data_IF_855094059596
#
_entry.id   IF_855094059596
#
_cell.length_a   1.000
_cell.length_b   1.000
_cell.length_c   1.000
_cell.angle_alpha   90.00
_cell.angle_beta   90.00
_cell.angle_gamma   90.00
#
_symmetry.space_group_name_H-M   'P 1'
#
loop_
_entity.id
_entity.type
_entity.pdbx_description
1 polymer ?
#
# COMPACT_ATOMS: atom_id res chain seq x y z
N UNK A 1 -7.77 -31.27 -0.62
CA UNK A 1 -6.55 -31.99 -1.16
C UNK A 1 -5.57 -31.47 0.06
N UNK A 2 -5.08 -32.56 0.54
CA UNK A 2 -4.11 -32.14 1.60
C UNK A 2 -2.68 -32.37 0.94
N UNK A 3 -2.64 -30.43 1.10
CA UNK A 3 -0.91 -30.65 0.49
C UNK A 3 -0.12 -30.73 0.91
N UNK A 4 1.41 -30.84 0.66
CA UNK A 4 2.61 -30.73 1.21
C UNK A 4 3.75 -30.21 0.36
N UNK A 5 4.39 -29.19 0.51
CA UNK A 5 5.17 -28.39 -0.25
C UNK A 5 6.47 -28.69 0.66
N UNK A 6 7.39 -28.50 -0.25
CA UNK A 6 9.04 -28.42 -0.48
C UNK A 6 9.28 -27.69 -1.50
N UNK A 7 10.66 -27.00 -1.01
CA UNK A 7 10.85 -25.46 -1.09
C UNK A 7 12.98 -26.23 -1.18
N UNK A 8 13.28 -26.38 -2.66
CA UNK A 8 14.69 -26.64 -2.68
C UNK A 8 15.72 -24.84 -3.71
N UNK A 9 17.31 -25.36 -3.08
CA UNK A 9 17.57 -24.42 -4.23
C UNK A 9 18.27 -25.07 -5.34
N UNK A 10 18.16 -24.14 -6.43
CA UNK A 10 19.00 -24.53 -7.71
C UNK A 10 18.28 -25.61 -8.15
N UNK A 11 18.42 -26.85 -7.60
CA UNK A 11 17.90 -28.14 -8.13
C UNK A 11 16.73 -29.40 -6.98
N UNK A 12 16.58 -30.11 -7.99
CA UNK A 12 15.90 -31.05 -6.72
C UNK A 12 16.38 -32.67 -8.00
N UNK A 13 16.37 -33.37 -6.64
CA UNK A 13 16.59 -34.78 -6.91
C UNK A 13 16.06 -36.07 -6.13
N UNK A 14 15.01 -36.46 -6.76
CA UNK A 14 14.20 -37.41 -5.97
C UNK A 14 14.91 -38.79 -5.69
N UNK A 15 16.25 -38.80 -5.72
CA UNK A 15 17.12 -40.08 -5.06
C UNK A 15 17.64 -39.68 -4.20
N UNK A 16 18.05 -38.13 -3.73
CA UNK A 16 18.72 -37.43 -2.63
C UNK A 16 18.01 -36.23 -2.32
N UNK A 17 16.37 -36.40 -1.87
CA UNK A 17 15.24 -35.36 -1.88
C UNK A 17 15.91 -34.33 -0.59
N UNK A 18 16.89 -34.57 0.50
CA UNK A 18 17.10 -33.87 1.51
C UNK A 18 18.64 -32.69 0.77
N UNK A 19 18.60 -33.57 0.00
CA UNK A 19 19.50 -32.08 -1.06
C UNK A 19 19.10 -31.12 -1.28
N UNK A 20 20.28 -29.94 -1.24
CA UNK A 20 19.42 -28.27 -1.48
C UNK A 20 17.60 -28.08 -0.39
N UNK A 21 17.10 -29.18 0.19
CA UNK A 21 16.34 -28.25 0.85
C UNK A 21 16.21 -27.13 1.81
N UNK A 22 15.31 -26.43 1.50
CA UNK A 22 15.16 -25.08 2.30
C UNK A 22 14.34 -25.23 3.59
N UNK A 23 13.08 -25.40 2.78
CA UNK A 23 12.22 -26.13 3.63
C UNK A 23 11.18 -26.43 3.19
N UNK A 24 10.01 -27.19 4.06
CA UNK A 24 8.55 -27.89 3.83
C UNK A 24 8.09 -27.69 5.28
N UNK A 25 6.49 -28.10 4.58
CA UNK A 25 5.24 -27.61 5.29
C UNK A 25 4.36 -28.62 4.78
N UNK A 26 3.39 -28.99 5.40
CA UNK A 26 1.80 -29.42 5.05
C UNK A 26 0.52 -29.17 5.99
N UNK A 27 0.48 -28.64 6.62
CA UNK A 27 -0.52 -27.61 7.63
C UNK A 27 -0.43 -26.83 7.93
N UNK A 28 0.66 -25.53 7.78
CA UNK A 28 0.49 -24.53 8.56
C UNK A 28 -0.02 -23.50 7.79
N UNK A 29 -0.90 -23.52 6.71
CA UNK A 29 -1.94 -22.59 6.31
C UNK A 29 -3.14 -22.47 6.33
N UNK A 30 -3.04 -23.92 7.58
CA UNK A 30 -4.59 -24.04 7.64
C UNK A 30 -5.52 -25.03 6.65
N UNK A 31 -6.96 -25.53 6.81
CA UNK A 31 -7.50 -26.74 5.89
C UNK A 31 -6.57 -27.01 5.59
N UNK A 32 -5.63 -28.00 5.86
CA UNK A 32 -4.67 -28.83 5.50
C UNK A 32 -3.99 -28.49 4.08
N UNK A 33 -3.71 -27.35 4.30
CA UNK A 33 -2.26 -26.48 3.58
C UNK A 33 -1.03 -26.22 3.90
N UNK A 34 -0.07 -26.79 2.93
CA UNK A 34 0.92 -25.86 3.26
C UNK A 34 0.85 -24.20 3.64
N UNK A 35 1.82 -23.47 4.00
CA UNK A 35 2.26 -22.44 4.21
C UNK A 35 3.87 -22.13 4.25
N UNK A 36 4.82 -22.19 3.46
CA UNK A 36 6.07 -21.69 3.54
C UNK A 36 6.92 -20.55 3.83
N UNK A 37 7.87 -20.22 4.90
CA UNK A 37 8.25 -18.71 4.79
C UNK A 37 9.70 -19.32 4.45
N UNK A 38 10.45 -18.04 3.24
CA UNK A 38 11.52 -18.43 3.26
C UNK A 38 12.45 -17.42 2.65
N UNK A 39 13.42 -17.22 2.88
CA UNK A 39 14.22 -16.48 2.31
C UNK A 39 14.77 -16.36 1.12
N UNK A 40 14.40 -15.83 0.16
CA UNK A 40 14.62 -16.24 -1.40
C UNK A 40 16.14 -15.11 -1.78
N UNK A 41 17.35 -15.84 -2.96
CA UNK A 41 18.36 -14.56 -3.19
C UNK A 41 17.75 -14.24 -4.72
N UNK A 42 17.77 -12.76 -4.71
CA UNK A 42 17.56 -12.82 -6.52
C UNK A 42 18.44 -13.59 -7.23
N UNK A 43 18.05 -13.57 -8.47
CA UNK A 43 18.82 -14.46 -9.51
C UNK A 43 18.95 -15.84 -9.62
N UNK A 44 18.61 -16.43 -8.72
CA UNK A 44 18.82 -17.65 -7.88
C UNK A 44 17.85 -18.39 -8.44
N UNK A 45 18.17 -19.18 -9.19
CA UNK A 45 16.68 -20.13 -9.39
C UNK A 45 16.20 -21.18 -8.08
N UNK A 46 14.86 -21.46 -8.04
CA UNK A 46 14.69 -22.09 -6.56
C UNK A 46 13.32 -23.30 -7.45
N UNK A 47 13.27 -24.60 -6.82
CA UNK A 47 12.33 -25.20 -6.52
C UNK A 47 11.27 -25.39 -6.36
N UNK A 48 9.98 -25.32 -6.14
CA UNK A 48 8.90 -25.44 -5.24
C UNK A 48 8.50 -27.06 -6.04
N UNK A 49 8.40 -28.06 -5.10
CA UNK A 49 7.46 -29.12 -5.16
C UNK A 49 6.50 -29.03 -4.29
N UNK A 50 4.98 -29.58 -5.05
CA UNK A 50 4.12 -29.63 -4.80
C UNK A 50 3.71 -31.29 -4.78
N UNK A 51 3.53 -31.89 -3.26
CA UNK A 51 2.44 -32.97 -3.56
C UNK A 51 1.48 -33.09 -2.38
N UNK A 52 1.04 -34.29 -2.13
CA UNK A 52 -0.19 -34.57 -1.06
C UNK A 52 0.04 -35.57 -0.20
N UNK A 53 0.10 -35.07 0.81
CA UNK A 53 0.24 -35.70 2.46
C UNK A 53 0.22 -36.96 2.13
N UNK A 54 -1.12 -37.63 1.59
CA UNK A 54 -1.74 -39.10 1.27
C UNK A 54 -1.26 -39.55 -0.09
N UNK A 55 -0.28 -40.50 -0.05
CA UNK A 55 0.50 -40.28 -1.68
C UNK A 55 -1.02 -41.00 -2.65
N UNK A 56 -0.84 -41.06 -4.02
CA UNK A 56 -2.23 -41.45 -4.70
C UNK A 56 -2.89 -40.39 -4.81
N UNK A 57 -3.10 -39.31 -3.98
CA UNK A 57 -4.19 -38.67 -4.27
C UNK A 57 -4.03 -37.28 -5.16
N UNK A 58 -4.83 -37.33 -6.43
CA UNK A 58 -4.58 -35.88 -7.82
C UNK A 58 -5.92 -35.34 -7.67
N UNK A 59 -5.11 -33.81 -8.30
CA UNK A 59 -6.57 -33.10 -8.12
C UNK A 59 -6.10 -31.65 -7.88
N UNK A 60 -6.75 -30.39 -8.98
CA UNK A 60 -5.92 -29.62 -9.15
C UNK A 60 -6.06 -28.47 -7.72
N UNK A 61 -4.60 -27.70 -8.04
CA UNK A 61 -4.47 -26.56 -6.97
C UNK A 61 -4.08 -25.60 -7.45
N UNK A 62 -4.00 -24.91 -6.62
CA UNK A 62 -3.26 -22.96 -6.71
C UNK A 62 -2.30 -23.08 -5.99
N UNK A 63 -1.01 -22.31 -6.56
CA UNK A 63 0.33 -21.43 -5.78
C UNK A 63 -0.02 -20.29 -5.69
N UNK A 64 0.00 -20.03 -4.17
CA UNK A 64 -0.24 -18.68 -4.16
C UNK A 64 1.30 -17.71 -3.31
N UNK A 65 2.32 -17.48 -4.18
CA UNK A 65 3.64 -16.82 -3.82
C UNK A 65 3.33 -15.56 -3.68
N UNK A 66 3.67 -15.29 -2.24
CA UNK A 66 3.90 -13.98 -1.12
C UNK A 66 4.92 -13.44 -1.03
N UNK A 67 5.84 -12.38 -1.37
CA UNK A 67 7.25 -12.09 -1.11
C UNK A 67 7.87 -10.93 -2.00
N UNK A 68 9.24 -10.32 -1.45
CA UNK A 68 9.74 -8.94 -1.67
C UNK A 68 10.11 -8.76 -3.08
N UNK A 69 9.75 -10.40 -3.85
CA UNK A 69 10.46 -10.15 -5.62
C UNK A 69 8.73 -10.71 -6.16
N UNK A 70 8.92 -10.36 -7.34
CA UNK A 70 8.07 -11.00 -8.54
C UNK A 70 8.37 -12.54 -8.92
N UNK A 71 7.83 -13.28 -7.88
CA UNK A 71 8.02 -15.12 -8.27
C UNK A 71 7.27 -15.50 -9.77
N UNK A 72 7.78 -15.46 -10.50
CA UNK A 72 7.88 -15.88 -11.90
C UNK A 72 7.75 -17.44 -12.06
N UNK A 73 6.58 -18.44 -11.79
CA UNK A 73 6.41 -19.55 -11.53
C UNK A 73 6.34 -20.17 -13.36
N UNK A 74 7.63 -21.33 -13.54
CA UNK A 74 7.55 -21.68 -14.65
C UNK A 74 7.12 -23.25 -14.25
N UNK A 75 6.11 -23.77 -14.87
CA UNK A 75 5.88 -25.29 -14.44
C UNK A 75 7.49 -25.95 -15.47
N UNK A 76 7.36 -26.98 -14.99
CA UNK A 76 8.63 -27.91 -14.99
C UNK A 76 7.85 -29.23 -15.64
N UNK A 77 7.42 -29.23 -16.84
CA UNK A 77 6.55 -31.05 -17.23
C UNK A 77 7.45 -31.54 -17.27
N UNK A 78 7.80 -32.67 -16.26
CA UNK A 78 8.56 -33.98 -16.03
C UNK A 78 7.66 -34.66 -17.16
N UNK A 79 8.59 -35.05 -17.98
CA UNK A 79 7.76 -36.13 -19.14
C UNK A 79 7.60 -37.50 -18.21
N UNK A 80 6.21 -37.46 -18.08
CA UNK A 80 6.27 -38.83 -17.31
C UNK A 80 5.90 -40.00 -18.36
N UNK A 81 6.46 -41.28 -18.42
CA UNK A 81 6.22 -42.32 -19.27
C UNK A 81 4.95 -42.42 -19.81
N UNK A 82 4.34 -41.96 -20.63
CA UNK A 82 3.17 -42.35 -21.13
C UNK A 82 2.04 -42.43 -20.71
N UNK A 83 0.93 -42.09 -20.38
CA UNK A 83 -0.79 -42.54 -20.13
C UNK A 83 -0.96 -42.01 -18.84
N UNK A 84 -1.18 -40.47 -18.70
CA UNK A 84 -2.18 -40.52 -17.76
C UNK A 84 -2.24 -38.49 -17.68
N UNK A 85 -3.86 -38.32 -18.49
CA UNK A 85 -4.41 -36.81 -18.90
C UNK A 85 -3.70 -35.93 -17.77
N UNK A 86 -2.81 -34.92 -18.26
CA UNK A 86 -2.21 -34.00 -17.32
C UNK A 86 -3.77 -33.04 -17.29
N UNK A 87 -4.36 -32.58 -16.00
CA UNK A 87 -4.96 -31.66 -16.02
C UNK A 87 -4.33 -30.00 -16.51
N UNK A 88 -4.92 -29.75 -17.76
CA UNK A 88 -5.06 -28.37 -17.98
C UNK A 88 -5.40 -27.22 -16.98
N UNK A 89 -4.46 -26.95 -16.53
CA UNK A 89 -4.55 -25.89 -15.51
C UNK A 89 -4.66 -24.49 -16.40
N UNK A 90 -6.04 -23.81 -16.23
CA UNK A 90 -7.01 -22.44 -16.62
C UNK A 90 -6.04 -21.90 -15.81
N UNK A 91 -4.88 -21.54 -16.99
CA UNK A 91 -4.64 -19.23 -16.29
C UNK A 91 -5.75 -18.80 -15.57
N UNK A 92 -6.45 -18.76 -15.58
CA UNK A 92 -7.29 -17.16 -15.19
C UNK A 92 -6.39 -16.28 -15.04
N UNK A 93 -5.08 -15.50 -15.57
CA UNK A 93 -4.51 -14.37 -15.11
C UNK A 93 -5.53 -13.52 -14.50
N UNK A 94 -6.07 -13.55 -13.43
CA UNK A 94 -6.72 -12.28 -13.06
C UNK A 94 -5.22 -11.42 -13.00
N UNK A 95 -6.04 -10.26 -14.10
CA UNK A 95 -5.10 -8.92 -13.99
C UNK A 95 -5.24 -7.65 -13.38
N UNK A 96 -5.18 -8.31 -11.86
CA UNK A 96 -5.46 -7.02 -10.70
C UNK A 96 -3.78 -7.16 -10.59
N UNK A 97 -3.22 -6.04 -11.19
CA UNK A 97 -2.38 -5.14 -10.26
C UNK A 97 -3.02 -5.16 -9.02
N UNK A 98 -2.54 -5.25 -7.65
CA UNK A 98 -2.52 -4.77 -6.63
C UNK A 98 -2.58 -5.63 -5.54
N UNK A 99 -1.73 -5.97 -4.99
CA UNK A 99 -1.61 -5.45 -3.52
C UNK A 99 -0.05 -4.23 -3.62
N UNK A 100 -0.37 -3.59 -2.71
CA UNK A 100 0.55 -3.51 -1.29
C UNK A 100 0.75 -1.73 -0.97
N UNK A 101 1.27 -1.60 0.78
CA UNK A 101 2.09 -2.73 1.36
C UNK A 101 1.51 -2.99 2.45
N UNK A 102 1.64 -4.85 2.96
CA UNK A 102 2.81 -4.90 3.21
C UNK A 102 2.26 -6.84 3.05
N UNK A 103 2.01 -7.11 1.81
CA UNK A 103 2.84 -8.07 0.90
C UNK A 103 3.71 -7.28 0.56
N UNK A 104 5.17 -7.24 0.37
CA UNK A 104 5.79 -6.96 -0.62
C UNK A 104 6.33 -6.51 -1.70
N UNK A 105 5.52 -5.06 -2.35
CA UNK A 105 6.08 -4.61 -3.36
C UNK A 105 7.08 -4.60 -3.80
N UNK A 106 8.15 -5.08 -4.91
CA UNK A 106 9.37 -4.47 -5.17
C UNK A 106 8.39 -2.74 -5.94
N UNK A 107 9.29 -1.89 -5.18
CA UNK A 107 8.53 -0.56 -5.13
C UNK A 107 8.15 -0.88 -6.55
N UNK A 108 6.40 0.19 -6.62
CA UNK A 108 6.09 1.20 -7.16
C UNK A 108 7.72 2.41 -6.47
N UNK A 109 8.27 2.58 -6.93
CA UNK A 109 9.33 3.99 -6.29
C UNK A 109 8.80 4.62 -6.74
N UNK A 110 7.84 5.44 -6.00
CA UNK A 110 7.03 6.19 -5.43
C UNK A 110 8.36 7.39 -5.46
N UNK A 111 8.42 8.02 -6.38
CA UNK A 111 10.09 9.25 -6.74
C UNK A 111 10.57 9.64 -5.15
N UNK A 112 11.74 9.45 -5.80
CA UNK A 112 11.90 10.36 -4.88
C UNK A 112 11.89 12.07 -4.65
N UNK A 113 11.62 12.87 -4.45
CA UNK A 113 11.88 14.28 -4.92
C UNK A 113 12.60 14.59 -5.87
N UNK A 114 12.90 14.83 -6.68
CA UNK A 114 12.00 14.81 -7.80
C UNK A 114 12.65 14.41 -9.17
N UNK A 115 12.00 13.47 -9.77
CA UNK A 115 11.53 13.01 -10.94
C UNK A 115 10.93 12.37 -11.63
N UNK A 116 9.95 14.09 -12.19
CA UNK A 116 8.12 13.54 -12.46
C UNK A 116 8.39 12.37 -13.75
N UNK A 117 7.52 11.18 -13.59
CA UNK A 117 7.32 10.49 -14.28
C UNK A 117 6.39 10.56 -15.39
N UNK A 118 6.98 10.47 -16.62
CA UNK A 118 5.94 10.99 -17.79
C UNK A 118 5.75 9.40 -18.12
N UNK A 119 4.13 9.64 -17.91
CA UNK A 119 3.47 8.31 -17.51
C UNK A 119 2.80 7.78 -19.06
N UNK A 120 2.58 7.20 -19.88
CA UNK A 120 1.82 7.55 -21.14
C UNK A 120 0.89 6.44 -21.13
N UNK A 121 0.67 5.45 -20.15
CA UNK A 121 -0.89 4.71 -19.76
C UNK A 121 -1.56 5.37 -18.92
N UNK A 122 -3.09 5.10 -19.83
CA UNK A 122 -3.86 5.41 -19.30
C UNK A 122 -4.61 5.02 -18.16
N UNK A 123 -5.13 5.01 -17.05
CA UNK A 123 -5.61 4.86 -15.74
C UNK A 123 -7.45 3.85 -16.54
N UNK A 124 -7.18 2.72 -16.24
CA UNK A 124 -8.57 2.01 -16.76
C UNK A 124 -9.48 1.46 -15.14
N UNK A 125 -10.41 1.30 -15.51
CA UNK A 125 -11.28 0.55 -14.27
C UNK A 125 -11.11 -1.08 -14.44
N UNK A 126 -11.23 -1.53 -13.34
CA UNK A 126 -10.60 -3.36 -13.47
C UNK A 126 -11.96 -4.06 -12.69
N UNK A 127 -12.86 -3.54 -12.34
CA UNK A 127 -14.50 -4.12 -11.70
C UNK A 127 -13.75 -4.22 -10.18
N UNK A 128 -13.42 -3.81 -9.43
CA UNK A 128 -13.25 -3.36 -8.37
C UNK A 128 -14.33 -2.21 -7.53
N UNK A 129 -14.66 -2.76 -6.32
CA UNK A 129 -15.64 -1.48 -6.07
C UNK A 129 -14.89 -0.18 -5.55
N UNK A 130 -15.29 0.82 -5.27
CA UNK A 130 -14.42 2.18 -4.73
C UNK A 130 -15.26 2.57 -3.64
N UNK A 131 -14.78 3.63 -2.81
CA UNK A 131 -15.41 3.91 -1.85
C UNK A 131 -16.48 5.27 -1.74
N UNK A 132 -17.52 4.75 -1.39
CA UNK A 132 -19.02 5.64 -1.86
C UNK A 132 -19.36 6.79 -0.57
N UNK A 133 -18.76 6.40 0.56
CA UNK A 133 -19.16 7.24 1.70
C UNK A 133 -18.37 7.17 2.82
N UNK A 134 -16.82 7.73 2.41
CA UNK A 134 -15.56 7.30 2.96
C UNK A 134 -15.22 8.44 4.25
N UNK A 135 -14.78 8.15 5.27
CA UNK A 135 -14.94 8.89 6.90
C UNK A 135 -12.90 8.28 6.63
N UNK A 136 -12.41 9.32 7.27
CA UNK A 136 -11.10 9.60 7.84
C UNK A 136 -11.02 9.04 9.27
N UNK A 137 -10.35 7.99 10.20
CA UNK A 137 -9.96 8.08 11.13
C UNK A 137 -8.58 8.37 11.27
N UNK A 138 -8.05 9.09 12.12
CA UNK A 138 -6.33 9.36 12.14
C UNK A 138 -6.06 8.75 13.75
N UNK A 139 -4.71 8.03 13.53
CA UNK A 139 -4.15 7.49 15.18
C UNK A 139 -2.96 8.06 15.07
N UNK A 140 -2.89 9.26 15.98
CA UNK A 140 -1.59 10.09 16.11
C UNK A 140 -0.12 9.09 16.55
N UNK A 141 0.38 8.41 15.89
CA UNK A 141 1.46 7.23 16.46
C UNK A 141 2.25 8.01 17.78
N UNK A 142 3.10 7.92 18.29
CA UNK A 142 3.74 8.40 19.20
C UNK A 142 4.10 9.71 19.81
N UNK A 143 4.66 10.48 19.62
CA UNK A 143 4.96 12.12 20.72
C UNK A 143 4.56 12.89 19.85
N UNK A 144 3.50 13.59 19.84
CA UNK A 144 2.64 14.73 18.78
C UNK A 144 2.53 16.14 20.10
N UNK A 145 3.24 15.70 21.42
CA UNK A 145 2.69 16.99 22.43
C UNK A 145 4.16 18.36 22.46
N UNK A 146 4.78 18.20 21.36
CA UNK A 146 5.42 19.72 21.62
C UNK A 146 5.33 19.92 20.13
N UNK A 147 4.50 20.39 19.33
CA UNK A 147 4.59 20.61 17.72
C UNK A 147 2.83 21.16 18.07
N UNK A 148 2.47 22.08 16.55
CA UNK A 148 1.01 21.83 16.01
C UNK A 148 0.65 21.33 15.26
N UNK A 149 1.64 20.35 15.08
CA UNK A 149 1.28 19.62 13.71
C UNK A 149 0.09 18.20 13.20
N UNK A 150 -0.34 18.25 14.55
CA UNK A 150 -1.65 17.82 14.98
C UNK A 150 -3.06 18.56 14.02
N UNK A 151 -2.79 19.87 14.83
CA UNK A 151 -3.36 21.13 14.09
C UNK A 151 -3.54 21.21 12.71
N UNK A 152 -2.49 21.52 12.29
CA UNK A 152 -2.09 21.55 10.55
C UNK A 152 -2.99 20.06 9.93
N UNK A 153 -2.49 19.16 9.74
CA UNK A 153 -3.08 18.00 9.30
C UNK A 153 -4.87 18.10 9.53
N UNK A 154 -5.31 17.84 10.80
CA UNK A 154 -6.42 17.85 11.66
C UNK A 154 -7.30 18.93 10.46
N UNK A 155 -6.87 20.30 10.42
CA UNK A 155 -7.80 21.17 9.75
C UNK A 155 -7.87 21.10 8.27
N UNK A 156 -6.77 20.49 7.58
CA UNK A 156 -6.73 20.23 5.86
C UNK A 156 -7.42 19.09 5.64
N UNK A 157 -7.39 17.61 6.58
CA UNK A 157 -8.39 16.63 6.59
C UNK A 157 -10.14 16.78 6.72
N UNK A 158 -10.44 18.15 7.33
CA UNK A 158 -11.51 18.18 8.19
C UNK A 158 -12.25 19.01 6.45
N UNK A 159 -11.81 19.65 5.62
CA UNK A 159 -11.78 20.75 4.73
C UNK A 159 -11.77 20.29 3.13
N UNK A 160 -10.45 18.62 3.30
CA UNK A 160 -10.06 17.81 2.14
C UNK A 160 -11.28 17.72 0.83
N UNK A 161 -12.27 16.97 1.54
CA UNK A 161 -13.56 16.62 0.90
C UNK A 161 -14.18 17.72 -0.02
N UNK A 162 -14.27 19.07 0.32
CA UNK A 162 -14.52 19.85 -0.02
C UNK A 162 -13.83 20.63 -1.28
N UNK A 163 -12.84 20.35 -1.00
CA UNK A 163 -11.72 21.06 -2.46
C UNK A 163 -12.15 20.53 -3.45
N UNK A 164 -11.55 21.62 -4.75
CA UNK A 164 -11.39 21.26 -6.16
C UNK A 164 -10.84 20.32 -6.48
N UNK A 165 -9.81 20.18 -5.72
CA UNK A 165 -8.73 18.93 -6.05
C UNK A 165 -9.39 17.45 -5.84
N UNK A 166 -10.06 17.46 -4.71
CA UNK A 166 -10.98 16.30 -4.14
C UNK A 166 -12.07 15.85 -5.70
N UNK A 167 -12.26 16.83 -6.38
CA UNK A 167 -13.75 16.39 -7.18
C UNK A 167 -13.25 15.25 -8.32
N UNK A 168 -11.68 15.85 -8.37
CA UNK A 168 -10.87 14.53 -9.15
C UNK A 168 -10.84 13.52 -8.55
N UNK A 169 -11.12 12.92 -8.12
CA UNK A 169 -11.17 11.76 -7.11
C UNK A 169 -12.70 11.66 -7.22
N UNK A 170 -13.30 11.88 -6.91
CA UNK A 170 -15.34 12.28 -7.17
C UNK A 170 -15.67 11.33 -8.74
N UNK A 171 -14.62 11.62 -9.58
CA UNK A 171 -15.01 11.06 -11.10
C UNK A 171 -14.37 9.68 -11.09
N UNK A 172 -14.08 9.11 -10.10
CA UNK A 172 -13.61 7.49 -10.08
C UNK A 172 -14.94 6.82 -9.78
N UNK A 173 -15.61 6.58 -10.67
CA UNK A 173 -17.37 5.67 -10.39
C UNK A 173 -18.04 6.40 -9.44
N UNK A 174 -17.94 7.79 -9.56
CA UNK A 174 -18.76 8.69 -9.01
C UNK A 174 -18.85 8.97 -7.53
N UNK A 175 -17.28 8.11 -6.41
CA UNK A 175 -17.38 8.32 -5.70
C UNK A 175 -17.45 9.35 -4.66
N UNK A 176 -17.80 9.04 -3.13
CA UNK A 176 -18.70 10.64 -2.44
C UNK A 176 -17.22 11.34 -1.96
N UNK A 177 -17.56 12.35 -1.97
CA UNK A 177 -16.58 13.41 -0.85
C UNK A 177 -16.23 12.27 0.50
N UNK A 178 -14.94 12.99 0.63
CA UNK A 178 -14.77 12.16 2.37
C UNK A 178 -14.63 12.91 3.68
N UNK A 179 -15.10 12.24 4.01
CA UNK A 179 -15.43 13.44 5.63
C UNK A 179 -14.34 13.13 6.71
N UNK A 180 -14.09 13.60 7.64
CA UNK A 180 -12.57 14.04 8.97
C UNK A 180 -13.89 13.45 9.89
N UNK A 181 -13.58 11.96 10.42
CA UNK A 181 -14.22 11.11 11.43
C UNK A 181 -13.76 11.90 12.63
N UNK A 182 -13.11 10.37 13.57
CA UNK A 182 -12.45 11.30 14.69
C UNK A 182 -10.75 10.90 14.97
N UNK A 183 -10.54 11.24 15.66
CA UNK A 183 -8.76 10.93 16.04
C UNK A 183 -8.34 10.39 17.81
N UNK A 184 -7.86 9.70 17.72
CA UNK A 184 -7.40 9.08 19.05
C UNK A 184 -5.74 9.06 19.07
N UNK A 185 -4.85 9.11 19.98
CA UNK A 185 -3.13 9.13 20.43
C UNK A 185 -3.11 7.88 20.60
N UNK A 186 -1.90 7.39 19.92
CA UNK A 186 -1.33 6.28 20.50
C UNK A 186 0.44 6.64 20.90
N UNK A 187 0.52 6.26 22.08
CA UNK A 187 2.08 6.52 22.51
C UNK A 187 2.82 5.47 22.58
N UNK A 188 3.01 4.95 20.98
CA UNK A 188 3.80 3.70 21.10
C UNK A 188 4.08 2.63 21.70
N UNK A 189 2.30 1.94 21.80
CA UNK A 189 2.06 0.79 21.81
C UNK A 189 2.70 -0.08 20.82
N UNK A 190 3.48 -0.10 19.88
CA UNK A 190 4.27 -1.10 19.21
C UNK A 190 5.68 -0.88 19.06
N UNK A 191 6.29 -0.02 19.45
CA UNK A 191 7.84 1.13 19.75
C UNK A 191 7.73 2.02 18.54
N UNK A 192 8.90 2.26 18.62
CA UNK A 192 9.74 3.08 17.61
C UNK A 192 9.85 2.69 16.14
N UNK A 193 10.16 1.54 15.92
CA UNK A 193 10.40 1.04 14.56
C UNK A 193 9.31 -0.04 13.80
N UNK A 194 8.41 0.55 13.22
CA UNK A 194 7.32 -0.63 12.87
C UNK A 194 7.51 -1.48 11.53
N UNK A 195 6.56 -2.19 10.99
CA UNK A 195 6.22 -2.50 9.91
C UNK A 195 4.81 -2.73 9.71
N UNK A 196 4.12 -3.07 8.53
CA UNK A 196 2.85 -3.92 8.24
C UNK A 196 2.44 -4.02 9.18
N UNK A 197 2.87 -5.15 10.06
CA UNK A 197 1.93 -5.78 11.00
C UNK A 197 1.83 -4.83 12.14
N UNK A 198 2.94 -4.15 12.46
CA UNK A 198 2.30 -3.72 13.56
C UNK A 198 1.90 -2.48 13.39
N UNK A 199 1.70 -1.52 11.80
CA UNK A 199 0.70 -0.62 12.15
C UNK A 199 -0.46 -1.23 12.25
N UNK A 200 -0.61 -2.39 11.01
CA UNK A 200 -2.08 -2.99 11.68
C UNK A 200 -2.78 -3.20 12.82
N UNK A 201 -1.55 -3.79 14.02
CA UNK A 201 -2.10 -4.01 15.14
C UNK A 201 -2.33 -2.27 15.97
N UNK A 202 -1.62 -1.31 15.79
CA UNK A 202 -2.03 -0.28 16.49
C UNK A 202 -3.75 -0.16 15.87
N UNK A 203 -4.14 0.10 14.13
CA UNK A 203 -5.11 0.44 13.85
C UNK A 203 -6.51 -0.44 14.91
N UNK A 204 -6.11 -2.02 14.95
CA UNK A 204 -6.85 -2.85 15.82
C UNK A 204 -7.15 -2.49 17.11
N UNK A 205 -6.17 -2.31 17.92
CA UNK A 205 -6.06 -1.20 19.29
C UNK A 205 -6.75 -0.10 19.53
N UNK A 206 -6.62 0.60 18.57
CA UNK A 206 -7.45 1.69 18.42
C UNK A 206 -9.19 1.58 18.65
N UNK A 207 -9.40 0.60 17.40
CA UNK A 207 -10.98 -0.10 16.86
C UNK A 207 -11.42 -0.67 18.45
N UNK A 208 -10.52 -1.83 19.15
CA UNK A 208 -10.86 -2.56 19.93
C UNK A 208 -10.95 -2.34 21.55
N UNK A 209 -9.95 -0.83 21.68
CA UNK A 209 -10.11 0.13 23.04
C UNK A 209 -11.64 0.94 22.88
N UNK A 210 -12.49 1.00 21.61
CA UNK A 210 -13.59 1.60 21.31
C UNK A 210 -13.00 3.25 21.18
N UNK A 211 -11.76 3.33 21.05
CA UNK A 211 -11.58 4.94 20.59
C UNK A 211 -11.83 5.21 19.52
N UNK A 212 -12.11 4.25 18.36
CA UNK A 212 -12.18 4.60 17.08
C UNK A 212 -13.06 3.36 16.62
N UNK A 213 -14.49 3.76 15.93
CA UNK A 213 -15.29 2.67 15.59
C UNK A 213 -14.99 1.65 14.76
N UNK A 214 -15.38 0.84 14.90
CA UNK A 214 -15.43 -0.33 13.56
C UNK A 214 -16.22 -0.22 12.25
N UNK A 215 -15.66 0.48 11.43
CA UNK A 215 -16.88 1.44 10.61
C UNK A 215 -16.34 0.55 9.41
N UNK A 216 -16.64 -0.16 8.08
CA UNK A 216 -16.43 -0.44 6.72
C UNK A 216 -16.19 0.93 5.61
N UNK A 217 -16.61 1.67 5.95
CA UNK A 217 -16.82 2.67 5.27
C UNK A 217 -15.15 3.70 5.50
N UNK A 218 -14.58 3.01 6.72
CA UNK A 218 -13.33 4.22 7.65
C UNK A 218 -12.00 3.78 6.49
N UNK A 219 -11.32 5.00 6.39
CA UNK A 219 -9.52 4.87 6.23
C UNK A 219 -9.09 5.12 7.24
N UNK A 220 -8.45 3.94 8.05
CA UNK A 220 -7.21 4.29 8.96
C UNK A 220 -6.09 4.86 9.16
N UNK A 221 -5.83 5.91 9.33
CA UNK A 221 -4.78 6.89 8.90
C UNK A 221 -3.92 6.54 9.98
N UNK A 222 -2.49 5.31 10.08
CA UNK A 222 -1.48 5.92 11.31
C UNK A 222 -0.51 6.90 10.82
N UNK A 223 -0.61 8.06 11.46
CA UNK A 223 0.09 9.06 11.09
C UNK A 223 2.06 8.90 12.19
N UNK A 224 2.26 8.71 12.14
CA UNK A 224 3.57 8.60 13.04
C UNK A 224 4.47 10.28 13.47
N UNK A 225 4.83 10.55 14.75
CA UNK A 225 5.48 11.73 14.95
C UNK A 225 6.92 11.35 14.37
N UNK A 226 7.73 12.30 14.17
CA UNK A 226 9.11 12.37 13.36
C UNK A 226 10.36 11.15 14.02
N UNK A 227 9.87 11.08 15.72
CA UNK A 227 10.88 10.33 15.82
C UNK A 227 10.88 8.43 15.57
N UNK A 228 9.69 8.25 14.85
CA UNK A 228 9.07 7.18 14.52
C UNK A 228 9.80 6.37 12.89
N UNK A 229 10.40 5.34 12.52
CA UNK A 229 10.58 5.09 11.45
C UNK A 229 9.48 3.56 10.96
N UNK A 230 9.42 3.22 9.81
CA UNK A 230 8.67 1.48 9.07
C UNK A 230 9.44 1.40 7.95
N UNK A 231 9.75 0.28 7.82
CA UNK A 231 10.65 -0.67 6.60
C UNK A 231 10.73 0.04 5.24
N UNK A 232 9.98 1.14 4.91
CA UNK A 232 10.02 1.56 3.70
C UNK A 232 10.13 3.07 3.68
N UNK A 233 10.44 3.44 4.79
CA UNK A 233 10.21 5.24 5.30
C UNK A 233 11.76 5.54 4.77
N UNK A 234 11.53 6.72 3.88
CA UNK A 234 12.63 7.40 3.43
C UNK A 234 13.62 7.07 2.67
N UNK A 235 13.45 5.39 2.51
CA UNK A 235 13.86 4.96 0.98
C UNK A 235 13.21 4.68 -0.29
N UNK A 236 11.85 3.90 0.12
CA UNK A 236 10.97 3.56 -1.00
C UNK A 236 9.62 3.94 -0.98
N UNK A 237 9.12 4.82 0.14
CA UNK A 237 7.88 5.60 0.23
C UNK A 237 7.91 6.40 1.67
N UNK A 238 6.83 7.41 1.61
CA UNK A 238 6.54 8.39 2.26
C UNK A 238 5.27 8.16 3.26
N UNK A 239 4.42 7.24 2.86
CA UNK A 239 3.06 6.72 2.89
C UNK A 239 2.65 5.60 2.36
N UNK A 240 1.66 4.73 2.69
CA UNK A 240 1.16 4.08 1.55
C UNK A 240 -0.13 3.74 2.36
N UNK A 241 -0.90 2.98 1.75
CA UNK A 241 -2.23 1.97 1.51
C UNK A 241 -2.52 0.79 1.52
N UNK A 242 -3.25 0.31 2.75
CA UNK A 242 -3.76 -1.25 2.19
C UNK A 242 -4.99 -1.27 2.78
N UNK A 243 -5.64 -2.73 2.52
CA UNK A 243 -6.55 -2.97 3.13
C UNK A 243 -6.61 -4.41 3.76
N UNK A 244 -6.90 -5.15 5.01
CA UNK A 244 -7.00 -5.89 5.45
C UNK A 244 -8.65 -6.86 5.09
N UNK A 245 -8.46 -7.51 3.99
CA UNK A 245 -9.29 -8.51 3.01
C UNK A 245 -10.53 -9.57 4.33
N UNK A 246 -9.80 -9.74 5.31
CA UNK A 246 -10.25 -10.42 6.08
C UNK A 246 -11.80 -9.82 7.78
N UNK A 247 -11.11 -8.64 7.54
CA UNK A 247 -11.83 -7.54 8.86
C UNK A 247 -12.53 -6.62 8.04
N UNK A 248 -12.31 -6.14 6.28
CA UNK A 248 -12.38 -5.23 5.18
C UNK A 248 -12.44 -3.89 6.10
N UNK A 249 -11.03 -3.93 6.62
CA UNK A 249 -10.40 -2.36 7.16
C UNK A 249 -9.62 -1.55 6.06
N UNK A 250 -9.72 -0.62 5.70
CA UNK A 250 -8.72 -0.01 4.64
C UNK A 250 -8.17 0.79 5.67
N UNK A 251 -6.47 0.66 5.47
CA UNK A 251 -5.45 1.59 6.45
C UNK A 251 -4.17 2.16 5.92
N UNK A 252 -3.72 3.35 6.07
CA UNK A 252 -3.20 4.06 5.55
C UNK A 252 -1.80 4.10 6.78
N UNK A 253 -0.73 4.45 6.21
CA UNK A 253 0.37 5.10 7.01
C UNK A 253 1.01 5.93 6.33
N UNK A 254 1.82 7.30 7.38
CA UNK A 254 2.68 8.15 6.96
C UNK A 254 3.44 8.80 8.29
N UNK A 255 4.15 8.67 7.11
CA UNK A 255 5.52 9.22 8.41
C UNK A 255 6.36 10.42 8.39
N UNK A 256 6.30 11.11 9.28
CA UNK A 256 6.66 12.49 9.28
C UNK A 256 7.95 12.62 9.22
N UNK A 257 8.52 12.98 7.85
CA UNK A 257 10.05 13.09 7.22
C UNK A 257 11.31 13.85 7.85
N UNK A 258 10.53 14.66 9.27
CA UNK A 258 11.27 15.96 9.69
C UNK A 258 12.76 15.97 9.97
N UNK A 259 12.85 14.70 10.96
CA UNK A 259 14.00 14.75 11.54
C UNK A 259 14.72 13.19 10.37
N UNK A 260 14.30 12.51 9.77
CA UNK A 260 14.73 11.50 8.81
C UNK A 260 15.18 11.14 7.45
N UNK A 261 14.38 12.39 6.97
CA UNK A 261 14.60 12.48 5.70
C UNK A 261 13.56 13.84 5.37
N UNK A 262 14.17 15.02 5.44
CA UNK A 262 13.40 16.28 5.00
C UNK A 262 13.35 16.32 3.79
N UNK A 263 14.67 15.72 3.20
CA UNK A 263 14.69 16.26 1.60
C UNK A 263 14.08 14.81 0.60
N UNK A 264 13.69 14.11 0.99
CA UNK A 264 13.34 12.61 -0.16
C UNK A 264 11.87 12.95 0.68
N UNK A 265 11.00 13.29 1.20
CA UNK A 265 9.74 13.38 1.40
C UNK A 265 8.82 14.64 2.01
N UNK A 266 9.68 15.77 1.36
CA UNK A 266 9.50 16.78 1.13
C UNK A 266 9.71 17.54 -0.10
N UNK A 267 8.90 18.21 -0.54
CA UNK A 267 9.28 19.22 -1.62
C UNK A 267 10.08 20.94 -1.37
N UNK A 268 10.02 21.24 -0.24
CA UNK A 268 10.48 21.98 0.47
C UNK A 268 10.56 21.93 1.97
N UNK A 269 11.87 22.58 2.10
CA UNK A 269 11.54 22.79 4.10
C UNK A 269 11.07 23.66 4.76
N UNK A 270 10.96 24.93 3.71
CA UNK A 270 10.23 26.07 4.30
C UNK A 270 8.22 26.03 4.35
N UNK A 271 8.15 26.11 5.55
CA UNK A 271 6.73 25.62 5.89
C UNK A 271 5.87 27.06 6.25
N UNK A 272 4.92 27.00 5.03
CA UNK A 272 4.00 27.80 4.86
C UNK A 272 3.02 27.93 6.66
N UNK A 273 2.87 26.77 7.37
CA UNK A 273 2.14 26.45 8.52
C UNK A 273 3.10 26.52 9.66
N UNK A 274 4.54 26.98 9.60
CA UNK A 274 5.11 26.87 11.13
C UNK A 274 5.33 25.42 11.05
N UNK A 275 5.21 24.22 10.48
CA UNK A 275 6.03 23.07 10.46
C UNK A 275 6.14 22.61 9.48
N UNK A 276 7.19 21.84 8.93
CA UNK A 276 7.68 21.72 7.64
C UNK A 276 7.19 19.74 7.97
N UNK A 277 7.08 19.20 8.93
CA UNK A 277 7.57 17.93 8.48
C UNK A 277 5.45 17.47 8.76
N UNK A 278 4.89 18.43 9.49
CA UNK A 278 3.28 18.69 8.98
C UNK A 278 3.04 18.84 7.83
N UNK A 279 3.59 20.06 7.09
CA UNK A 279 2.91 20.47 5.85
C UNK A 279 3.39 19.15 4.56
N UNK A 280 4.73 18.70 5.18
CA UNK A 280 4.96 17.71 4.17
C UNK A 280 4.39 16.40 4.23
N UNK A 281 3.63 16.08 5.18
CA UNK A 281 2.64 15.01 5.28
C UNK A 281 1.30 15.02 4.53
N UNK A 282 1.50 16.11 4.70
CA UNK A 282 -0.35 16.45 4.10
C UNK A 282 -0.28 16.40 2.20
N UNK A 283 0.49 16.20 2.02
CA UNK A 283 0.58 16.13 0.61
C UNK A 283 0.62 14.38 0.24
N UNK A 284 1.42 13.71 1.29
CA UNK A 284 1.65 12.33 1.14
C UNK A 284 -0.05 11.74 1.85
N UNK A 285 -0.57 12.50 2.40
CA UNK A 285 -1.71 12.15 3.33
C UNK A 285 -3.04 12.21 2.32
N UNK A 286 -2.70 13.17 1.07
CA UNK A 286 -3.43 13.73 0.52
C UNK A 286 -3.90 12.66 -1.07
N UNK A 287 -2.22 12.10 -1.44
CA UNK A 287 -1.95 10.87 -1.76
C UNK A 287 -2.66 9.90 -1.34
N UNK A 288 -2.30 9.32 -0.64
CA UNK A 288 -3.26 7.87 0.40
C UNK A 288 -4.12 7.67 -0.11
N UNK A 289 -5.06 9.53 0.40
CA UNK A 289 -6.21 8.92 0.53
C UNK A 289 -6.94 9.25 -0.83
N UNK A 290 -7.00 9.91 -1.54
CA UNK A 290 -7.13 9.52 -2.73
C UNK A 290 -6.92 8.22 -3.40
N UNK A 291 -6.31 7.48 -3.31
CA UNK A 291 -6.02 6.07 -3.82
C UNK A 291 -6.97 5.20 -3.24
N UNK A 292 -7.17 5.12 -1.88
CA UNK A 292 -7.60 4.62 -1.13
C UNK A 292 -9.30 4.75 -1.38
N UNK A 293 -10.01 5.54 -1.81
CA UNK A 293 -11.08 5.95 -2.19
C UNK A 293 -11.13 5.49 -3.57
N UNK A 294 -10.61 5.85 -4.13
CA UNK A 294 -10.77 5.16 -5.84
C UNK A 294 -10.56 3.66 -6.02
N UNK A 295 -9.85 3.06 -4.99
CA UNK A 295 -9.23 1.68 -4.92
C UNK A 295 -8.58 1.03 -3.97
N UNK A 296 -9.87 1.15 -2.91
CA UNK A 296 -9.97 0.94 -1.74
C UNK A 296 -9.28 -1.34 -1.24
N UNK A 297 -9.59 -2.14 -2.51
CA UNK A 297 -9.36 -3.63 -1.85
C UNK A 297 -8.01 -3.29 -3.09
N UNK A 298 -7.60 -2.60 -3.78
CA UNK A 298 -6.48 -2.49 -5.38
C UNK A 298 -7.11 -3.69 -5.83
N UNK A 299 -8.01 -3.52 -6.64
CA UNK A 299 -8.99 -4.04 -7.71
C UNK A 299 -9.25 -3.09 -8.36
N UNK A 300 -9.36 -2.19 -8.42
CA UNK A 300 -10.65 -0.94 -9.41
C UNK A 300 -9.68 -0.40 -10.20
N UNK A 301 -8.81 1.12 -10.03
CA UNK A 301 -8.72 1.42 -10.55
C UNK A 301 -6.93 2.07 -10.65
N UNK A 302 -6.62 1.61 -12.11
CA UNK A 302 -4.82 1.67 -11.64
C UNK A 302 -4.19 1.41 -13.58
N UNK A 303 -3.39 1.85 -13.84
CA UNK A 303 -2.85 1.90 -15.04
C UNK A 303 -2.14 0.23 -15.56
N UNK A 304 -1.82 0.21 -17.07
CA UNK A 304 -1.07 -0.99 -17.04
C UNK A 304 0.68 -1.53 -16.32
N UNK A 305 1.15 -0.49 -15.43
CA UNK A 305 2.50 -0.50 -14.28
C UNK A 305 1.79 -0.38 -13.34
N UNK A 306 0.62 -0.94 -13.38
CA UNK A 306 -0.25 -0.69 -11.47
C UNK A 306 -0.36 0.82 -10.81
N UNK A 307 -0.13 1.51 -11.25
CA UNK A 307 -0.17 3.06 -11.32
C UNK A 307 -1.33 3.72 -10.62
N UNK A 308 -1.86 3.89 -9.22
CA UNK A 308 -3.09 4.39 -9.44
C UNK A 308 -2.81 6.01 -9.32
N UNK A 309 -4.10 6.58 -9.23
CA UNK A 309 -4.76 7.64 -9.67
C UNK A 309 -3.48 9.02 -9.13
N UNK A 310 -2.94 9.44 -7.63
CA UNK A 310 -2.38 9.85 -7.14
C UNK A 310 -0.59 9.66 -7.60
N UNK A 311 0.23 8.29 -7.63
CA UNK A 311 1.14 7.81 -8.28
C UNK A 311 1.24 8.21 -9.80
N UNK A 312 0.27 8.84 -10.55
CA UNK A 312 0.32 9.26 -12.13
C UNK A 312 1.21 10.31 -11.54
N UNK A 313 0.71 10.82 -10.81
CA UNK A 313 0.83 12.44 -10.33
C UNK A 313 2.17 12.76 -9.24
N UNK A 314 2.47 11.84 -8.44
CA UNK A 314 3.61 12.10 -7.55
C UNK A 314 4.67 12.96 -7.89
N UNK A 315 4.79 13.85 -7.14
CA UNK A 315 5.60 14.67 -6.64
C UNK A 315 5.71 15.47 -8.09
N UNK A 316 4.35 15.97 -8.37
CA UNK A 316 4.21 17.27 -9.89
C UNK A 316 3.13 17.84 -8.66
N UNK A 317 3.32 18.77 -8.98
CA UNK A 317 2.40 20.26 -7.97
C UNK A 317 1.91 21.31 -8.52
N UNK A 318 2.25 21.41 -9.91
CA UNK A 318 1.37 21.77 -10.54
C UNK A 318 1.64 23.58 -10.91
N UNK A 319 0.45 24.41 -11.07
CA UNK A 319 0.84 25.87 -10.84
C UNK A 319 1.27 26.42 -9.30
N UNK A 320 2.19 27.03 -8.69
CA UNK A 320 2.05 27.27 -6.91
C UNK A 320 1.76 29.00 -7.12
N UNK A 321 1.59 29.22 -5.88
CA UNK A 321 1.73 30.76 -5.18
C UNK A 321 2.79 30.71 -4.20
N UNK A 322 3.33 31.79 -3.92
CA UNK A 322 4.32 31.85 -2.36
C UNK A 322 3.86 32.60 -1.28
N UNK A 323 3.98 32.23 -0.17
CA UNK A 323 3.45 32.30 1.11
C UNK A 323 4.25 33.81 1.62
N UNK A 324 4.30 34.19 2.23
CA UNK A 324 5.33 35.16 2.36
C UNK A 324 6.38 35.50 3.15
N UNK A 325 6.40 34.10 3.93
CA UNK A 325 7.67 33.63 3.87
C UNK A 325 8.77 32.75 2.58
N UNK A 326 7.83 32.60 1.44
CA UNK A 326 8.77 32.70 0.20
C UNK A 326 8.54 30.29 0.19
N UNK A 327 7.65 30.41 1.70
CA UNK A 327 7.17 28.82 1.08
C UNK A 327 6.24 28.59 0.13
N UNK A 328 5.87 27.42 -0.64
CA UNK A 328 5.13 27.33 -2.05
C UNK A 328 3.89 26.65 -1.52
N UNK A 329 2.66 26.85 -1.70
CA UNK A 329 1.56 25.98 -1.90
C UNK A 329 0.62 26.49 -2.88
N UNK A 330 -0.18 25.52 -3.11
CA UNK A 330 -1.40 25.15 -4.88
C UNK A 330 -2.72 25.30 -3.96
N UNK A 331 -3.28 25.03 -2.49
CA UNK A 331 -4.06 24.85 -1.89
C UNK A 331 -4.47 25.73 -0.99
N UNK A 332 -5.84 26.06 -0.55
CA UNK A 332 -5.77 26.97 0.71
C UNK A 332 -6.90 26.02 1.19
N UNK A 333 -7.02 25.76 2.11
CA UNK A 333 -7.78 24.78 3.22
C UNK A 333 -7.96 25.39 4.79
N UNK A 334 -9.37 25.86 4.74
CA UNK A 334 -9.54 26.35 6.58
C UNK A 334 -8.67 27.59 6.68
N UNK A 335 -8.37 28.00 5.63
CA UNK A 335 -7.56 29.53 5.84
C UNK A 335 -6.19 29.22 6.12
N UNK A 336 -5.39 28.13 6.47
CA UNK A 336 -4.23 27.61 5.90
C UNK A 336 -3.69 26.95 4.53
N UNK A 337 -2.35 26.67 4.53
CA UNK A 337 -2.13 26.94 3.09
C UNK A 337 -1.15 25.64 2.89
N UNK A 338 -1.66 25.09 1.72
CA UNK A 338 -0.82 23.94 1.43
C UNK A 338 -0.43 23.29 0.29
N UNK A 339 0.45 22.67 0.21
CA UNK A 339 1.20 22.01 -1.27
C UNK A 339 0.59 20.61 -0.99
N UNK A 340 0.04 20.38 -1.94
CA UNK A 340 0.03 18.94 -2.28
C UNK A 340 0.30 18.37 -3.98
N UNK A 341 0.45 17.21 -4.02
CA UNK A 341 0.89 16.77 -5.73
C UNK A 341 -0.38 16.76 -6.25
N UNK A 342 -0.24 17.36 -7.48
CA UNK A 342 -1.69 17.04 -8.21
C UNK A 342 -2.17 15.85 -8.29
N UNK A 343 -3.62 15.41 -9.16
CA UNK A 343 -4.08 13.69 -9.21
C UNK A 343 -4.49 13.67 -10.66
N UNK A 344 -4.28 12.25 -11.08
CA UNK A 344 -4.55 12.22 -12.17
C UNK A 344 -6.62 12.19 -12.53
N UNK A 345 -6.65 13.13 -13.51
CA UNK A 345 -7.54 13.58 -14.08
C UNK A 345 -8.11 12.31 -14.98
N UNK A 346 -9.04 11.70 -14.84
CA UNK A 346 -10.20 10.63 -15.91
C UNK A 346 -10.41 10.91 -17.09
N UNK A 347 -10.67 11.86 -17.29
CA UNK A 347 -11.40 12.50 -18.57
C UNK A 347 -10.25 12.84 -19.49
N UNK A 348 -9.37 13.63 -19.02
CA UNK A 348 -8.13 13.94 -19.90
C UNK A 348 -7.05 13.03 -19.74
N UNK A 349 -7.07 12.26 -18.82
CA UNK A 349 -5.47 11.39 -18.42
C UNK A 349 -3.92 12.25 -18.26
N UNK A 350 -4.72 12.72 -17.38
CA UNK A 350 -3.59 13.71 -17.27
C UNK A 350 -3.62 14.58 -15.81
N UNK A 351 -2.32 15.11 -15.26
CA UNK A 351 -2.22 15.38 -13.93
C UNK A 351 -3.11 17.25 -14.09
N UNK A 352 -3.38 16.74 -13.08
CA UNK A 352 -4.36 18.55 -12.20
C UNK A 352 -4.71 18.46 -11.29
N UNK A 353 -4.88 20.27 -11.30
CA UNK A 353 -5.54 20.38 -9.49
C UNK A 353 -6.40 20.81 -9.39
N UNK A 354 -7.53 20.09 -10.63
CA UNK A 354 -9.17 20.88 -10.92
C UNK A 354 -10.03 19.83 -11.60
#
# INVERSE_FOLDING_TARGET
MDTYGYMYRSSFDVSTPSSNLLASDDDSGGNAQFQLTVYLTSGTTYILVVTTYIPGVVGPFSIIASGPAIVVFTLIVIPTPTGTTVPTSTTTANNSCNAKPGSIVIADTKPKAPSGRSLSSPITYHGGPVMTNSVIYVIWYGNWTANNGTTIIQNFLQGLGSTAWWNITRRYNNTSPITFGRSTTDSYSQGKILNESLIFAIVQRAINSGALPNDTNGVYFVLTSADCTESYFCRLACGWHTVNVRSNLKYSWVGNPEQLCPSDCSYQLVSPNGNAGADAMVSVIAHEAAETVSDPYLNAWYDSACDENADKCAWTFGSTSLASNGAAYNMVVNGLKYLVQQNWRLTTQDCGML
#
